data_IF_958843130923
#
_entry.id   IF_958843130923
#
_cell.length_a   1.000
_cell.length_b   1.000
_cell.length_c   1.000
_cell.angle_alpha   90.00
_cell.angle_beta   90.00
_cell.angle_gamma   90.00
#
_symmetry.space_group_name_H-M   'P 1'
#
loop_
_entity.id
_entity.type
_entity.pdbx_description
1 polymer ?
#
# COMPACT_ATOMS: atom_id res chain seq x y z
N UNK A 1 -10.05 2.53 14.98
CA UNK A 1 -9.11 3.87 14.29
C UNK A 1 -9.69 4.31 13.23
N UNK A 2 -8.74 5.94 13.74
CA UNK A 2 -9.40 6.85 12.52
C UNK A 2 -9.06 7.43 11.48
N UNK A 3 -8.76 7.99 10.31
CA UNK A 3 -8.33 8.40 9.63
C UNK A 3 -7.23 9.31 9.82
N UNK A 4 -7.34 9.85 10.51
CA UNK A 4 -5.95 10.76 11.19
C UNK A 4 -5.20 9.40 11.74
N UNK A 5 -5.13 8.80 12.37
CA UNK A 5 -4.27 8.01 13.35
C UNK A 5 -3.96 6.96 11.72
N UNK A 6 -4.85 6.33 10.84
CA UNK A 6 -3.93 5.96 9.53
C UNK A 6 -3.16 6.26 8.92
N UNK A 7 -3.60 7.96 8.83
CA UNK A 7 -2.30 8.98 8.43
C UNK A 7 -0.84 9.18 8.97
N UNK A 8 -0.88 9.22 10.17
CA UNK A 8 0.19 9.18 11.18
C UNK A 8 1.10 7.58 11.00
N UNK A 9 0.71 6.45 10.56
CA UNK A 9 0.97 4.96 10.50
C UNK A 9 1.08 5.04 9.31
N UNK A 10 0.57 5.52 8.34
CA UNK A 10 1.40 5.49 7.40
C UNK A 10 2.55 6.34 7.05
N UNK A 11 2.85 7.40 7.97
CA UNK A 11 4.06 8.37 7.64
C UNK A 11 5.37 7.10 8.02
N UNK A 12 5.26 6.49 9.24
CA UNK A 12 5.85 5.50 9.58
C UNK A 12 6.39 4.21 8.91
N UNK A 13 5.44 3.82 8.36
CA UNK A 13 5.26 2.60 7.05
C UNK A 13 6.03 2.88 5.84
N UNK A 14 5.94 4.05 5.30
CA UNK A 14 6.73 4.81 4.22
C UNK A 14 7.91 4.81 4.58
N UNK A 15 8.72 5.13 5.49
CA UNK A 15 10.11 5.36 5.81
C UNK A 15 10.50 3.85 6.34
N UNK A 16 9.96 2.61 6.78
CA UNK A 16 10.19 1.49 6.91
C UNK A 16 10.21 1.00 5.41
N UNK A 17 9.42 1.13 4.52
CA UNK A 17 9.69 0.80 3.05
C UNK A 17 10.44 1.19 2.43
N UNK A 18 11.08 2.66 2.52
CA UNK A 18 12.29 3.22 1.62
C UNK A 18 13.11 2.52 2.67
N UNK A 19 13.49 2.04 3.97
CA UNK A 19 14.73 1.12 4.23
C UNK A 19 14.87 0.13 3.67
N UNK A 20 13.63 -0.49 3.45
CA UNK A 20 13.41 -1.81 3.30
C UNK A 20 14.23 -1.96 1.53
N UNK A 21 13.80 -0.98 0.89
CA UNK A 21 14.31 -1.54 -0.42
C UNK A 21 15.64 -0.35 -0.74
N UNK A 22 16.50 0.47 0.09
CA UNK A 22 18.10 0.88 0.37
C UNK A 22 18.62 -0.77 0.69
N UNK A 23 18.39 -1.34 1.74
CA UNK A 23 19.12 -2.67 2.11
C UNK A 23 18.88 -3.45 0.57
N UNK A 24 17.34 -3.65 0.09
CA UNK A 24 16.77 -4.73 -1.16
C UNK A 24 17.97 -4.17 -2.41
N UNK A 25 18.17 -2.93 -2.46
CA UNK A 25 18.97 -2.76 -3.58
C UNK A 25 20.10 -3.53 -3.99
N UNK A 26 20.94 -3.57 -2.87
CA UNK A 26 22.65 -4.21 -2.24
C UNK A 26 22.19 -5.55 -2.88
N UNK A 27 20.95 -6.50 -2.59
CA UNK A 27 21.16 -7.85 -2.51
C UNK A 27 20.60 -8.38 -3.42
N UNK A 28 19.33 -7.82 -4.09
CA UNK A 28 18.96 -8.35 -5.72
C UNK A 28 19.82 -9.16 -6.47
N UNK A 29 19.01 -9.98 -6.74
CA UNK A 29 19.61 -10.76 -8.14
C UNK A 29 18.98 -10.71 -9.30
N UNK A 30 19.07 -10.70 -10.39
CA UNK A 30 18.52 -10.59 -12.02
C UNK A 30 17.15 -11.58 -11.43
N UNK A 31 17.35 -12.36 -10.86
CA UNK A 31 16.06 -13.55 -10.72
C UNK A 31 15.40 -12.84 -9.88
N UNK A 32 15.62 -12.30 -9.08
CA UNK A 32 14.86 -11.50 -7.77
C UNK A 32 14.46 -10.03 -8.57
N UNK A 33 14.79 -9.69 -9.45
CA UNK A 33 13.95 -8.52 -10.45
C UNK A 33 13.21 -8.71 -11.47
N UNK A 34 13.52 -10.00 -12.16
CA UNK A 34 12.81 -10.58 -13.04
C UNK A 34 11.04 -11.35 -12.10
N UNK A 35 11.59 -12.06 -10.96
CA UNK A 35 10.52 -12.36 -10.46
C UNK A 35 9.58 -10.96 -9.94
N UNK A 36 9.94 -10.24 -9.43
CA UNK A 36 9.46 -8.70 -9.24
C UNK A 36 8.48 -8.16 -10.41
N UNK A 37 9.22 -8.08 -11.57
CA UNK A 37 8.82 -7.36 -12.84
C UNK A 37 7.78 -8.70 -13.33
N UNK A 38 7.10 -10.01 -12.91
CA UNK A 38 6.37 -10.85 -13.27
C UNK A 38 4.98 -10.56 -12.53
N UNK A 39 5.67 -10.11 -11.29
CA UNK A 39 4.55 -9.56 -10.14
C UNK A 39 3.90 -8.40 -10.51
N UNK A 40 4.50 -7.26 -11.03
CA UNK A 40 4.29 -6.31 -11.43
C UNK A 40 3.02 -6.60 -13.06
N UNK A 41 3.46 -7.31 -13.80
CA UNK A 41 3.01 -7.58 -15.03
C UNK A 41 1.81 -8.75 -14.62
N UNK A 42 1.83 -9.37 -13.43
CA UNK A 42 0.25 -10.20 -13.18
C UNK A 42 -0.70 -9.01 -12.64
N UNK A 43 -0.20 -8.06 -11.67
CA UNK A 43 -0.88 -7.17 -10.97
C UNK A 43 -1.67 -6.70 -12.04
N UNK A 44 -1.47 -5.87 -13.38
CA UNK A 44 -1.45 -5.04 -14.39
C UNK A 44 -2.75 -5.59 -15.16
N UNK A 45 -2.78 -7.16 -14.61
CA UNK A 45 -4.19 -8.08 -15.64
C UNK A 45 -5.18 -8.21 -14.58
N UNK A 46 -4.97 -7.09 -13.33
CA UNK A 46 -6.80 -7.14 -12.32
C UNK A 46 -7.57 -6.28 -12.62
N UNK A 47 -8.26 -6.74 -12.33
CA UNK A 47 -9.65 -5.98 -13.62
C UNK A 47 -10.47 -4.94 -12.57
N UNK A 48 -10.13 -5.49 -10.78
CA UNK A 48 -10.73 -5.36 -9.68
C UNK A 48 -9.89 -4.95 -8.82
N UNK A 49 -10.70 -4.58 -7.66
CA UNK A 49 -9.87 -4.38 -6.35
C UNK A 49 -9.36 -5.70 -5.55
N UNK A 50 -10.53 -6.59 -6.26
CA UNK A 50 -10.62 -8.20 -4.68
C UNK A 50 -9.49 -8.78 -5.60
N UNK A 51 -9.32 -8.57 -7.13
CA UNK A 51 -7.91 -9.32 -7.31
C UNK A 51 -6.51 -8.80 -7.31
N UNK A 52 -6.83 -7.32 -7.47
CA UNK A 52 -5.18 -6.61 -7.34
C UNK A 52 -4.74 -6.57 -5.95
N UNK A 53 -5.62 -6.26 -4.94
CA UNK A 53 -5.17 -6.46 -3.85
C UNK A 53 -4.16 -7.14 -2.71
N UNK A 54 -5.07 -8.29 -2.98
CA UNK A 54 -3.64 -10.06 -2.70
C UNK A 54 -2.33 -10.17 -3.08
N UNK A 55 -2.44 -9.47 -4.69
CA UNK A 55 -1.17 -9.60 -5.41
C UNK A 55 -0.55 -8.35 -4.63
N UNK A 56 -0.77 -7.13 -4.90
CA UNK A 56 -0.21 -5.91 -4.18
C UNK A 56 0.27 -6.17 -2.71
N UNK A 57 -0.25 -7.27 -1.64
CA UNK A 57 -0.19 -7.63 -0.50
C UNK A 57 1.36 -8.23 -0.43
N UNK A 58 1.10 -9.09 -1.61
CA UNK A 58 2.48 -10.51 -1.84
C UNK A 58 3.59 -9.46 -2.08
N UNK A 59 3.71 -8.17 -3.42
CA UNK A 59 4.32 -7.78 -4.04
C UNK A 59 5.15 -7.34 -3.01
N UNK A 60 4.66 -6.05 -2.05
CA UNK A 60 5.05 -5.54 -0.97
C UNK A 60 5.65 -6.37 0.41
N UNK A 61 5.35 -7.68 0.77
CA UNK A 61 5.17 -8.53 1.39
C UNK A 61 7.03 -9.07 0.74
N UNK A 62 6.96 -9.82 -0.39
CA UNK A 62 8.50 -9.58 -1.30
C UNK A 62 9.64 -8.64 -1.62
N UNK A 63 9.08 -7.41 -1.65
CA UNK A 63 10.18 -6.59 -1.11
C UNK A 63 10.80 -6.20 0.04
N UNK A 64 9.79 -6.71 1.37
CA UNK A 64 10.19 -6.47 2.31
C UNK A 64 11.10 -7.63 3.01
N UNK A 65 11.09 -8.99 1.97
CA UNK A 65 11.81 -9.62 2.50
C UNK A 65 13.31 -9.56 2.04
N UNK A 66 13.29 -9.36 0.95
CA UNK A 66 14.27 -8.90 0.10
C UNK A 66 15.42 -7.80 0.61
N UNK A 67 15.26 -7.15 1.42
CA UNK A 67 15.69 -6.22 2.57
C UNK A 67 16.88 -7.15 3.32
N UNK A 68 16.19 -8.26 3.67
CA UNK A 68 17.37 -9.24 4.82
C UNK A 68 17.00 -8.63 6.38
N UNK A 69 16.07 -7.69 6.34
CA UNK A 69 16.05 -7.36 7.98
C UNK A 69 14.86 -7.47 8.77
N UNK A 70 14.75 -8.66 9.12
CA UNK A 70 13.71 -8.70 9.97
C UNK A 70 12.86 -8.10 11.14
N UNK A 71 13.74 -7.31 11.80
CA UNK A 71 12.77 -5.75 12.68
C UNK A 71 12.32 -4.94 11.52
N UNK A 72 12.93 -4.72 10.31
CA UNK A 72 12.35 -3.86 9.47
C UNK A 72 10.58 -4.82 8.92
N UNK A 73 10.69 -5.67 8.85
CA UNK A 73 9.75 -6.99 8.08
C UNK A 73 8.54 -7.12 9.24
N UNK A 74 9.31 -6.88 10.70
CA UNK A 74 8.17 -6.89 11.90
C UNK A 74 7.38 -5.97 12.25
N UNK A 75 8.10 -4.79 12.18
CA UNK A 75 7.33 -3.91 12.23
C UNK A 75 6.33 -3.18 11.02
N UNK A 76 6.74 -3.42 9.64
CA UNK A 76 5.97 -2.99 8.46
C UNK A 76 5.05 -4.00 8.15
N UNK A 77 4.90 -5.26 8.67
CA UNK A 77 3.92 -6.31 8.67
C UNK A 77 3.08 -5.86 9.88
N UNK A 78 3.24 -5.58 11.18
CA UNK A 78 2.38 -4.79 12.02
C UNK A 78 1.49 -3.50 11.61
N UNK A 79 2.40 -3.14 11.15
CA UNK A 79 1.30 -1.96 10.97
C UNK A 79 1.09 -1.86 9.40
N UNK A 80 0.92 -2.50 9.05
CA UNK A 80 -0.06 -3.03 7.97
C UNK A 80 -1.19 -3.86 8.31
N UNK A 81 -1.21 -4.68 9.36
CA UNK A 81 -2.11 -5.17 9.17
C UNK A 81 -3.72 -4.38 10.56
N UNK A 82 -2.81 -3.13 10.79
CA UNK A 82 -3.83 -2.26 11.57
C UNK A 82 -4.21 -1.48 10.17
N UNK A 83 -3.33 -1.23 8.89
CA UNK A 83 -3.76 -0.15 7.83
C UNK A 83 -4.55 -1.15 6.95
N UNK A 84 -4.98 -2.35 7.02
CA UNK A 84 -5.65 -3.23 5.99
C UNK A 84 -6.36 -2.69 5.27
N UNK A 85 -8.00 -2.28 5.81
CA UNK A 85 -9.15 -1.36 5.63
C UNK A 85 -8.83 -0.28 4.98
N UNK A 86 -7.94 0.44 5.24
CA UNK A 86 -7.15 1.91 4.51
C UNK A 86 -7.04 2.04 3.17
N UNK A 87 -5.97 0.66 3.32
CA UNK A 87 -5.45 0.57 2.11
C UNK A 87 -6.40 0.49 1.07
N UNK A 88 -6.75 -0.52 1.48
CA UNK A 88 -7.74 -1.29 0.48
C UNK A 88 -9.16 0.10 0.18
N UNK A 89 -9.26 0.71 1.24
CA UNK A 89 -9.87 2.01 0.66
C UNK A 89 -9.39 2.76 -0.50
N UNK A 90 -8.30 3.28 -0.43
CA UNK A 90 -7.48 4.20 -0.71
C UNK A 90 -7.06 3.52 -2.60
N UNK A 91 -7.10 2.63 -2.73
CA UNK A 91 -7.14 1.54 -4.48
C UNK A 91 -8.69 1.78 -5.13
N UNK A 92 -9.37 1.88 -4.42
CA UNK A 92 -10.65 1.89 -4.88
C UNK A 92 -11.06 2.73 -5.83
N UNK A 93 -11.91 3.15 -6.82
CA UNK A 93 -11.86 3.91 -8.13
C UNK A 93 -10.67 5.27 -8.88
N UNK A 94 -11.04 5.68 -9.21
CA UNK A 94 -10.58 7.12 -9.80
C UNK A 94 -8.89 6.56 -10.87
N UNK A 95 -8.96 5.15 -11.22
CA UNK A 95 -7.31 4.51 -11.69
C UNK A 95 -6.51 4.59 -11.00
N UNK A 96 -6.75 4.46 -9.03
CA UNK A 96 -6.01 4.29 -8.22
C UNK A 96 -5.01 2.88 -8.26
N UNK A 97 -5.70 2.03 -8.96
CA UNK A 97 -4.71 0.39 -9.35
C UNK A 97 -4.28 0.74 -9.92
N UNK A 98 -4.45 1.40 -11.40
CA UNK A 98 -2.89 1.95 -12.50
C UNK A 98 -1.74 2.58 -12.09
N UNK A 99 -2.52 3.61 -11.46
CA UNK A 99 -1.33 4.46 -10.45
C UNK A 99 -0.47 3.51 -9.61
N UNK A 100 -0.90 2.90 -9.05
CA UNK A 100 -0.47 2.12 -7.90
C UNK A 100 0.82 0.85 -8.80
N UNK A 101 0.32 0.55 -9.53
CA UNK A 101 1.18 -0.37 -10.55
C UNK A 101 2.34 0.41 -11.36
N UNK A 102 1.87 1.44 -11.75
CA UNK A 102 2.83 2.11 -12.60
C UNK A 102 3.84 2.26 -11.17
N UNK A 103 4.17 2.77 -10.04
CA UNK A 103 4.47 3.02 -9.28
C UNK A 103 5.63 1.69 -8.75
N UNK A 104 4.66 0.58 -8.63
CA UNK A 104 5.67 -0.53 -8.83
C UNK A 104 6.31 -1.11 -9.76
N UNK A 105 5.92 -0.42 -10.83
CA UNK A 105 7.18 -0.68 -12.17
C UNK A 105 8.61 0.16 -11.82
N UNK A 106 8.30 1.05 -11.38
CA UNK A 106 9.45 1.98 -10.99
C UNK A 106 10.33 1.70 -9.59
N UNK A 107 9.58 1.45 -8.84
CA UNK A 107 10.36 0.54 -8.08
C UNK A 107 11.49 -1.06 -8.64
N UNK A 108 10.88 -1.35 -9.37
CA UNK A 108 11.62 -2.40 -9.93
C UNK A 108 12.60 -2.45 -10.60
N UNK A 109 12.46 -1.07 -11.57
CA UNK A 109 13.81 -0.57 -11.90
C UNK A 109 14.77 0.15 -11.19
N UNK A 110 14.39 0.83 -10.09
CA UNK A 110 15.20 1.12 -8.93
C UNK A 110 16.10 0.30 -8.86
N UNK A 111 15.76 -0.94 -8.72
CA UNK A 111 16.58 -1.97 -7.77
C UNK A 111 17.31 -2.96 -9.09
N UNK A 112 16.58 -2.96 -10.19
CA UNK A 112 17.31 -3.14 -11.56
C UNK A 112 19.21 -2.57 -10.99
N UNK A 113 18.61 -1.09 -10.91
CA UNK A 113 20.30 -0.19 -11.25
C UNK A 113 20.70 -0.21 -9.78
N UNK A 114 20.63 -1.63 -8.75
CA UNK A 114 20.90 -1.37 -7.86
C UNK A 114 21.64 -0.21 -7.10
N UNK A 115 20.33 1.15 -7.20
CA UNK A 115 20.66 2.14 -7.16
C UNK A 115 19.76 2.60 -5.04
N UNK A 116 20.32 2.23 -4.02
CA UNK A 116 19.93 2.18 -2.95
C UNK A 116 19.01 3.59 -2.47
N UNK A 117 19.66 4.98 -3.08
CA UNK A 117 18.84 5.88 -3.04
C UNK A 117 17.30 6.23 -3.53
N UNK A 118 17.93 5.86 -4.96
CA UNK A 118 16.32 5.69 -6.05
C UNK A 118 14.96 4.94 -5.21
N UNK A 119 15.75 3.88 -4.90
CA UNK A 119 15.09 2.84 -4.41
C UNK A 119 14.28 3.31 -3.14
N UNK A 120 15.37 3.96 -2.31
CA UNK A 120 14.73 4.22 -0.96
C UNK A 120 13.49 5.25 -1.03
N UNK A 121 13.41 6.39 -1.73
CA UNK A 121 12.97 7.12 -2.41
C UNK A 121 11.46 6.62 -3.04
N UNK A 122 11.83 6.07 -4.21
CA UNK A 122 10.87 5.55 -5.06
C UNK A 122 9.50 4.73 -4.06
N UNK A 123 10.49 3.85 -3.22
CA UNK A 123 9.06 3.25 -1.99
C UNK A 123 8.58 4.10 -1.20
N UNK A 124 9.56 4.98 -0.56
CA UNK A 124 8.91 5.84 -0.07
C UNK A 124 7.66 6.84 -0.10
N UNK A 125 7.80 7.07 -1.60
CA UNK A 125 7.10 7.90 -2.13
C UNK A 125 5.77 7.32 -2.50
N UNK A 126 6.27 5.72 -2.76
CA UNK A 126 4.98 4.70 -3.60
C UNK A 126 3.86 4.88 -1.98
N UNK A 127 4.53 4.66 -0.73
CA UNK A 127 3.29 4.92 0.35
C UNK A 127 2.86 5.81 0.67
N UNK A 128 3.33 6.88 0.55
CA UNK A 128 3.14 8.22 0.71
C UNK A 128 2.02 8.69 -0.24
N UNK A 129 1.95 8.65 -1.49
CA UNK A 129 1.25 8.20 -2.83
C UNK A 129 -0.58 7.63 -1.99
N UNK A 130 -0.20 6.40 -1.67
CA UNK A 130 -1.09 5.71 -0.94
C UNK A 130 -1.52 6.49 -0.08
N UNK A 131 -0.90 6.79 0.65
CA UNK A 131 -1.88 8.23 1.87
C UNK A 131 -2.50 9.23 1.14
N UNK A 132 -1.69 9.95 0.05
CA UNK A 132 -2.83 10.57 -0.36
C UNK A 132 -4.20 10.20 -1.03
N UNK A 133 -4.00 9.37 -1.66
CA UNK A 133 -5.19 8.56 -2.16
C UNK A 133 -6.49 8.28 -1.23
N UNK A 134 -5.89 7.87 -0.20
CA UNK A 134 -6.93 7.62 1.39
C UNK A 134 -7.55 8.64 1.34
N UNK A 135 -6.87 10.17 1.80
CA UNK A 135 -6.84 11.24 2.19
C UNK A 135 -8.37 12.16 1.18
N UNK A 136 -7.95 11.79 0.00
CA UNK A 136 -8.81 12.73 -0.91
C UNK A 136 -9.71 11.72 -1.07
N UNK A 137 -9.92 10.43 -1.22
CA UNK A 137 -11.42 9.79 -0.96
C UNK A 137 -11.96 9.91 0.07
N UNK A 138 -11.53 10.02 0.96
CA UNK A 138 -12.53 10.09 2.31
C UNK A 138 -12.71 11.65 2.04
N UNK A 139 -12.30 12.83 1.56
CA UNK A 139 -12.72 14.51 1.44
C UNK A 139 -14.00 14.15 0.38
N UNK A 140 -14.13 13.59 -0.31
CA UNK A 140 -15.03 12.92 -1.34
C UNK A 140 -16.35 12.23 -1.26
N UNK A 141 -16.28 11.84 -0.15
CA UNK A 141 -17.25 11.11 0.38
C UNK A 141 -17.88 12.00 1.30
N UNK A 142 -18.16 12.91 1.86
CA UNK A 142 -18.65 13.65 2.23
C UNK A 142 -18.83 13.42 3.79
N UNK A 143 -19.29 14.02 4.76
CA UNK A 143 -19.46 13.70 6.25
C UNK A 143 -20.78 12.31 6.36
N UNK A 144 -20.06 11.33 6.89
CA UNK A 144 -21.33 9.92 6.93
C UNK A 144 -22.56 10.96 7.69
N UNK A 145 -23.85 10.22 6.25
CA UNK A 145 -24.94 10.26 6.82
C UNK A 145 -25.22 9.57 8.16
N UNK A 146 -25.42 9.38 9.36
CA UNK A 146 -25.82 8.87 10.72
C UNK A 146 -27.16 8.81 10.06
N UNK A 147 -27.17 7.47 10.02
CA UNK A 147 -29.01 6.88 9.94
C UNK A 147 -29.95 6.86 10.64
N UNK A 148 -31.00 7.87 10.20
CA UNK A 148 -31.72 8.34 10.94
C UNK A 148 -32.36 6.98 11.80
N UNK A 149 -32.16 7.79 13.06
CA UNK A 149 -32.48 6.61 14.09
C UNK A 149 -34.53 5.69 13.88
N UNK A 150 -34.14 4.62 13.96
CA UNK A 150 -35.36 3.62 13.93
C UNK A 150 -36.03 4.39 15.12
N UNK A 151 -37.15 4.96 14.95
CA UNK A 151 -38.29 5.11 15.63
C UNK A 151 -38.79 4.03 16.14
N UNK A 152 -38.92 3.47 17.28
CA UNK A 152 -39.77 2.20 17.85
C UNK A 152 -41.34 3.31 18.18
N UNK A 153 -42.19 2.72 17.48
CA UNK A 153 -43.73 2.95 17.76
C UNK A 153 -44.10 2.44 18.73
N UNK A 154 -43.92 2.33 20.03
CA UNK A 154 -45.10 1.85 21.19
C UNK A 154 -46.53 2.52 20.76
N UNK A 155 -47.33 2.02 19.87
CA UNK A 155 -48.72 2.43 20.34
C UNK A 155 -48.83 1.18 21.67
N UNK A 156 -49.85 2.12 22.55
CA UNK A 156 -50.95 1.41 23.24
C UNK A 156 -51.75 0.91 22.80
N UNK A 157 -52.54 -0.27 23.24
CA UNK A 157 -53.65 -0.31 23.61
C UNK A 157 -54.15 -2.05 24.40
#
# INVERSE_FOLDING_TARGET
>A
MSVAQAAEIYDVRAHLFGLAGRLAASRVTLRDVAELGGMVAEMGEAKDIDSYYPLNVAFHARLVELSGNSRVAELYYALGKELHLFRRRGLVGGGAIVLSNQEHLRIVEALRDHNGDLTERTMTDHILAGKTRLLERVKGQGPEVSEPGLRTSKENE
#
